data_IF_211650724370
#
_entry.id   IF_211650724370
#
_cell.length_a   1.000
_cell.length_b   1.000
_cell.length_c   1.000
_cell.angle_alpha   90.00
_cell.angle_beta   90.00
_cell.angle_gamma   90.00
#
_symmetry.space_group_name_H-M   'P 1'
#
loop_
_entity.id
_entity.type
_entity.pdbx_description
1 polymer ?
#
# COMPACT_ATOMS: atom_id res chain seq x y z
N UNK A 1 13.12 -0.89 -56.65
CA UNK A 1 12.93 -1.81 -55.79
C UNK A 1 14.67 -1.61 -55.09
N UNK A 2 14.00 -1.02 -53.69
CA UNK A 2 14.93 -1.57 -52.62
C UNK A 2 14.75 -0.94 -51.36
N UNK A 3 14.04 -2.24 -50.40
CA UNK A 3 13.54 -2.21 -49.51
C UNK A 3 13.39 -0.68 -48.44
N UNK A 4 11.80 -0.82 -48.54
CA UNK A 4 10.86 -2.13 -47.32
C UNK A 4 11.62 -2.44 -46.24
N UNK A 5 12.09 -1.28 -45.28
CA UNK A 5 11.77 -1.54 -43.76
C UNK A 5 12.15 -0.57 -43.15
N UNK A 6 11.11 0.35 -42.82
CA UNK A 6 10.92 1.19 -42.21
C UNK A 6 9.78 1.20 -41.17
N UNK A 7 9.54 -0.75 -41.44
CA UNK A 7 9.08 -1.53 -40.05
C UNK A 7 9.53 -0.79 -38.53
N UNK A 8 8.98 -0.42 -38.04
CA UNK A 8 9.42 0.77 -36.84
C UNK A 8 9.13 -0.41 -35.32
N UNK A 9 9.77 -1.44 -35.31
CA UNK A 9 9.88 -1.93 -34.13
C UNK A 9 10.30 -1.35 -33.18
N UNK A 10 9.49 -0.66 -32.41
CA UNK A 10 9.54 -0.13 -31.00
C UNK A 10 10.57 -1.16 -30.76
N UNK A 11 11.94 -0.84 -30.37
CA UNK A 11 13.08 -1.56 -29.05
C UNK A 11 11.90 -1.06 -28.10
N UNK A 12 11.23 -2.07 -27.55
CA UNK A 12 10.82 -2.06 -25.80
C UNK A 12 12.21 -2.47 -25.28
N UNK A 13 12.88 -1.26 -24.64
CA UNK A 13 13.41 -0.93 -23.99
C UNK A 13 13.45 -1.23 -22.77
N UNK A 14 13.69 -2.71 -22.04
CA UNK A 14 13.13 -3.37 -20.96
C UNK A 14 13.17 -2.80 -19.78
N UNK A 15 13.81 -1.14 -19.67
CA UNK A 15 14.16 -0.42 -18.62
C UNK A 15 13.12 0.91 -18.51
N UNK A 16 12.30 0.92 -19.63
CA UNK A 16 11.78 2.42 -19.73
C UNK A 16 10.47 1.97 -18.65
N UNK A 17 10.46 2.53 -17.44
CA UNK A 17 9.58 2.76 -16.49
C UNK A 17 8.77 3.67 -16.84
N UNK A 18 7.48 3.56 -16.78
CA UNK A 18 6.38 4.53 -17.23
C UNK A 18 6.35 5.45 -16.35
N UNK A 19 6.40 6.62 -16.77
CA UNK A 19 6.33 8.16 -15.60
C UNK A 19 4.79 7.92 -14.77
N UNK A 20 5.16 7.93 -13.53
CA UNK A 20 3.29 8.01 -13.63
C UNK A 20 3.13 9.13 -13.01
N UNK A 21 2.18 9.70 -13.39
CA UNK A 21 1.23 11.76 -13.39
C UNK A 21 0.48 11.18 -11.81
N UNK A 22 0.73 12.76 -11.62
CA UNK A 22 0.03 13.03 -10.38
C UNK A 22 -1.91 13.12 -10.72
N UNK A 23 -1.80 13.23 -12.06
CA UNK A 23 -3.29 13.81 -12.34
C UNK A 23 -4.07 12.50 -12.10
N UNK A 24 -3.04 10.73 -12.65
CA UNK A 24 -3.84 9.47 -12.50
C UNK A 24 -3.72 9.50 -11.38
N UNK A 25 -3.02 9.86 -10.11
CA UNK A 25 -3.05 9.29 -8.80
C UNK A 25 -3.76 9.97 -8.17
N UNK A 26 -4.80 11.17 -8.00
CA UNK A 26 -5.51 11.92 -7.71
C UNK A 26 -7.01 11.18 -8.35
N UNK A 27 -6.86 10.93 -9.81
CA UNK A 27 -8.28 10.50 -10.66
C UNK A 27 -8.54 8.74 -9.39
N UNK A 28 -7.60 8.25 -9.21
CA UNK A 28 -7.67 6.71 -8.84
C UNK A 28 -8.18 6.97 -7.48
N UNK A 29 -7.31 7.76 -6.64
CA UNK A 29 -7.02 8.06 -5.42
C UNK A 29 -9.09 8.67 -5.06
N UNK A 30 -9.55 9.52 -6.24
CA UNK A 30 -11.26 9.96 -5.99
C UNK A 30 -12.38 8.72 -6.09
N UNK A 31 -11.53 8.10 -7.13
CA UNK A 31 -12.95 7.07 -7.66
C UNK A 31 -12.33 5.36 -7.03
N UNK A 32 -11.54 5.37 -6.52
CA UNK A 32 -10.90 4.32 -5.84
C UNK A 32 -9.68 3.89 -4.74
N UNK A 33 -9.81 5.34 -4.36
CA UNK A 33 -9.13 5.39 -3.26
C UNK A 33 -9.92 4.58 -1.58
N UNK A 34 -11.19 4.71 -1.78
CA UNK A 34 -11.14 3.57 -0.74
C UNK A 34 -10.79 1.93 -0.55
N UNK A 35 -10.39 1.83 -1.85
CA UNK A 35 -9.74 0.36 -2.18
C UNK A 35 -8.22 0.86 -1.95
N UNK A 36 -7.92 1.59 -1.99
CA UNK A 36 -6.32 2.00 -2.40
C UNK A 36 -5.86 2.07 -3.75
N UNK A 37 -6.80 2.12 -4.44
CA UNK A 37 -6.51 2.06 -6.63
C UNK A 37 -5.40 3.09 -6.65
N UNK A 38 -4.78 3.99 -6.03
CA UNK A 38 -3.77 5.01 -6.19
C UNK A 38 -2.75 4.44 -5.32
N UNK A 39 -2.59 3.62 -4.37
CA UNK A 39 -1.75 2.59 -4.42
C UNK A 39 -0.96 1.94 -4.91
N UNK A 40 -1.92 0.81 -5.54
CA UNK A 40 -1.86 -0.05 -6.85
C UNK A 40 -0.79 0.52 -7.61
N UNK A 41 -1.47 1.85 -8.21
CA UNK A 41 -1.27 2.29 -9.74
C UNK A 41 0.40 2.95 -9.24
N UNK A 42 0.51 3.59 -8.12
CA UNK A 42 2.02 4.07 -7.47
C UNK A 42 3.00 2.43 -7.27
N UNK A 43 2.59 1.46 -6.95
CA UNK A 43 3.52 0.31 -6.63
C UNK A 43 4.00 0.42 -5.21
N UNK A 44 2.70 0.62 -4.66
CA UNK A 44 2.67 0.85 -2.94
C UNK A 44 1.77 -0.80 -2.88
N UNK A 45 2.06 -1.94 -2.95
CA UNK A 45 1.30 -2.88 -2.73
C UNK A 45 1.00 -3.31 -1.44
N UNK A 46 2.01 -3.14 -0.07
CA UNK A 46 1.50 -3.35 1.21
C UNK A 46 0.62 -1.89 1.68
N UNK A 47 0.92 -0.94 1.43
CA UNK A 47 -0.42 -0.29 1.12
C UNK A 47 -1.60 0.07 0.53
N UNK A 48 -1.78 -0.86 -0.25
CA UNK A 48 -3.09 -0.88 -1.48
C UNK A 48 -3.49 -2.12 -0.38
N UNK A 49 -2.85 -3.31 -0.09
CA UNK A 49 -3.14 -4.82 0.94
C UNK A 49 -4.26 -3.59 2.34
N UNK A 50 -3.24 -3.18 2.70
CA UNK A 50 -3.89 -2.05 4.31
C UNK A 50 -5.24 -1.31 3.90
N UNK A 51 -4.93 -1.01 2.68
CA UNK A 51 -6.10 -0.01 2.04
C UNK A 51 -7.97 -0.84 2.05
N UNK A 52 -7.53 -1.79 1.18
CA UNK A 52 -8.41 -2.52 1.20
C UNK A 52 -9.22 -3.53 2.65
N UNK A 53 -7.88 -3.97 2.85
CA UNK A 53 -8.43 -4.99 4.33
C UNK A 53 -8.85 -3.85 5.42
N UNK A 54 -8.53 -2.31 5.78
CA UNK A 54 -9.25 -1.87 6.38
C UNK A 54 -9.88 -0.65 6.02
N UNK A 55 -11.12 -0.70 4.96
CA UNK A 55 -11.70 0.25 4.21
C UNK A 55 -11.15 2.09 4.20
N UNK A 56 -10.01 1.70 2.98
CA UNK A 56 -9.38 3.28 2.87
C UNK A 56 -8.70 3.60 4.05
N UNK A 57 -7.71 2.50 4.67
CA UNK A 57 -6.74 3.06 5.67
C UNK A 57 -7.19 3.54 6.78
N UNK A 58 -7.71 2.63 7.51
CA UNK A 58 -8.33 2.61 9.06
C UNK A 58 -9.92 3.69 8.64
N UNK A 59 -11.13 3.25 8.22
CA UNK A 59 -12.14 3.82 7.85
C UNK A 59 -12.13 5.17 7.53
N UNK A 60 -11.23 5.23 6.21
CA UNK A 60 -11.01 6.79 5.35
C UNK A 60 -10.21 7.71 6.12
N UNK A 61 -9.44 7.70 7.11
CA UNK A 61 -8.46 8.41 7.85
C UNK A 61 -7.14 8.64 6.81
N UNK A 62 -6.71 7.27 6.23
CA UNK A 62 -5.76 7.42 5.11
C UNK A 62 -6.51 8.07 3.79
N UNK A 63 -7.85 7.81 3.24
CA UNK A 63 -8.20 8.82 2.41
C UNK A 63 -7.69 10.30 2.40
N UNK A 64 -8.04 10.96 3.55
CA UNK A 64 -8.42 11.95 3.73
C UNK A 64 -6.49 12.39 3.65
N UNK A 65 -5.59 11.79 4.53
CA UNK A 65 -4.19 11.82 4.91
C UNK A 65 -3.38 12.02 3.48
N UNK A 66 -3.89 11.25 2.42
CA UNK A 66 -3.55 10.91 1.02
C UNK A 66 -3.30 12.07 0.27
N UNK A 67 -4.32 13.20 0.31
CA UNK A 67 -4.44 14.62 -0.54
C UNK A 67 -2.95 15.00 -0.24
N UNK A 68 -2.39 15.08 0.90
CA UNK A 68 -1.16 15.71 0.81
C UNK A 68 -0.09 15.27 0.16
N UNK A 69 0.10 14.13 0.23
CA UNK A 69 0.90 12.65 0.31
C UNK A 69 1.34 12.37 -0.95
N UNK A 70 0.11 12.46 -2.08
CA UNK A 70 0.06 11.93 -3.59
C UNK A 70 1.16 12.44 -3.98
N UNK A 71 1.57 14.00 -3.76
CA UNK A 71 2.76 14.42 -4.67
C UNK A 71 4.26 13.44 -4.40
N UNK A 72 4.39 13.36 -3.13
CA UNK A 72 6.04 12.61 -2.40
C UNK A 72 5.50 11.42 -3.20
N UNK A 73 4.50 10.68 -3.23
CA UNK A 73 4.43 9.00 -3.61
C UNK A 73 4.77 9.50 -5.34
N UNK A 74 4.11 9.88 -5.94
CA UNK A 74 4.32 10.21 -7.60
C UNK A 74 5.89 10.35 -7.52
N UNK A 75 6.60 11.51 -6.92
CA UNK A 75 8.54 11.82 -6.69
C UNK A 75 9.14 9.97 -6.48
N UNK A 76 8.54 9.71 -5.63
CA UNK A 76 8.95 8.26 -5.35
C UNK A 76 8.75 6.80 -6.48
N UNK A 77 7.96 7.25 -6.69
CA UNK A 77 7.55 6.10 -7.90
C UNK A 77 8.25 6.54 -9.18
N UNK A 78 8.44 7.59 -9.29
CA UNK A 78 9.39 8.38 -10.66
C UNK A 78 10.89 8.38 -10.41
N UNK A 79 11.57 7.98 -8.92
CA UNK A 79 12.75 8.20 -8.68
C UNK A 79 13.15 9.52 -8.64
N UNK A 80 12.38 10.53 -8.71
CA UNK A 80 12.98 11.90 -8.65
C UNK A 80 14.06 11.97 -7.93
N UNK A 81 15.26 12.96 -8.53
CA UNK A 81 16.26 12.55 -7.72
C UNK A 81 16.79 13.60 -6.65
N UNK A 82 15.92 14.88 -6.50
CA UNK A 82 15.67 15.41 -5.47
C UNK A 82 15.02 14.67 -4.04
N UNK A 83 13.79 13.68 -4.52
CA UNK A 83 13.58 13.09 -3.54
C UNK A 83 14.47 11.90 -3.54
N UNK A 84 15.03 11.22 -3.85
CA UNK A 84 15.89 10.25 -3.12
C UNK A 84 17.23 10.92 -2.63
N UNK A 85 17.10 11.79 -2.94
CA UNK A 85 18.47 12.95 -2.25
C UNK A 85 18.57 13.36 -0.91
N UNK A 86 17.03 13.50 -0.92
CA UNK A 86 16.68 14.06 0.92
C UNK A 86 15.98 12.73 1.76
N UNK A 87 16.07 11.42 0.91
CA UNK A 87 15.56 10.48 1.50
C UNK A 87 17.56 9.77 1.95
N UNK A 88 18.38 9.91 1.20
CA UNK A 88 19.60 9.82 1.07
C UNK A 88 20.10 10.49 2.47
N UNK A 89 19.68 11.99 2.51
CA UNK A 89 20.13 12.73 3.53
C UNK A 89 20.30 12.09 4.89
N UNK A 90 18.28 11.94 4.67
CA UNK A 90 17.77 11.68 6.42
C UNK A 90 17.99 9.97 7.00
N UNK A 91 18.32 9.47 5.80
CA UNK A 91 18.93 7.97 6.16
C UNK A 91 20.58 7.97 6.72
N UNK A 92 21.48 8.68 6.27
CA UNK A 92 23.03 9.38 6.70
C UNK A 92 23.08 9.81 8.08
N UNK A 93 21.69 10.68 8.09
CA UNK A 93 21.68 11.98 9.50
C UNK A 93 21.47 10.99 10.51
N UNK A 94 20.43 9.77 10.58
CA UNK A 94 19.76 9.14 11.57
C UNK A 94 20.54 7.55 11.21
N UNK A 95 20.92 7.09 12.02
CA UNK A 95 21.41 5.89 12.07
C UNK A 95 20.36 4.82 12.77
N UNK A 96 19.48 5.12 12.73
CA UNK A 96 18.14 4.05 12.94
C UNK A 96 16.92 5.22 12.48
N UNK A 97 15.96 4.66 12.23
CA UNK A 97 14.76 5.38 11.86
C UNK A 97 13.94 5.97 12.69
N UNK A 98 13.90 7.13 13.19
CA UNK A 98 13.11 7.73 14.66
C UNK A 98 11.51 7.11 14.75
N UNK A 99 11.50 6.93 15.66
CA UNK A 99 10.02 6.46 16.36
C UNK A 99 8.83 7.29 16.46
N UNK A 100 7.61 6.75 15.56
CA UNK A 100 6.72 7.64 15.24
C UNK A 100 5.93 7.11 16.15
N UNK A 101 4.91 7.79 16.74
CA UNK A 101 3.97 7.59 17.50
C UNK A 101 2.42 7.26 17.06
N UNK A 102 2.35 8.30 15.80
CA UNK A 102 1.06 8.07 14.95
C UNK A 102 1.16 7.03 14.23
N UNK A 103 2.47 6.46 13.60
CA UNK A 103 2.89 4.72 13.18
C UNK A 103 2.36 3.98 13.97
N UNK A 104 2.75 3.66 14.82
CA UNK A 104 2.89 2.72 16.29
C UNK A 104 1.70 3.10 16.82
N UNK A 105 0.48 4.03 16.67
CA UNK A 105 -0.97 4.41 16.93
C UNK A 105 -1.34 3.30 15.93
N UNK A 106 -1.08 4.02 14.48
CA UNK A 106 -2.37 3.10 13.21
C UNK A 106 -1.71 1.49 12.95
N UNK A 107 -0.35 1.24 13.52
CA UNK A 107 0.06 -0.57 13.94
C UNK A 107 -1.12 -1.31 14.64
N UNK A 108 -1.24 -0.86 15.58
CA UNK A 108 -2.14 -0.99 17.07
C UNK A 108 -3.34 -1.18 16.47
N UNK A 109 -3.92 0.41 16.04
CA UNK A 109 -5.37 -0.09 15.94
C UNK A 109 -5.96 -1.05 14.92
N UNK A 110 -4.77 -0.79 13.25
CA UNK A 110 -4.96 -2.37 12.24
C UNK A 110 -4.89 -3.13 12.61
N UNK A 111 -3.73 -3.86 14.08
CA UNK A 111 -3.83 -4.51 14.61
C UNK A 111 -5.16 -5.43 15.10
N UNK A 112 -5.36 -4.45 16.05
CA UNK A 112 -6.84 -4.71 16.73
C UNK A 112 -8.03 -5.17 15.89
N UNK A 113 -8.12 -4.33 15.00
CA UNK A 113 -9.32 -4.38 13.83
C UNK A 113 -9.06 -5.73 13.21
N UNK A 114 -7.81 -5.98 12.90
CA UNK A 114 -7.75 -7.73 12.35
C UNK A 114 -7.41 -8.55 13.14
N UNK A 115 -7.48 -8.60 14.73
CA UNK A 115 -7.92 -9.88 15.59
C UNK A 115 -9.36 -9.68 15.81
N UNK A 116 -9.96 -8.70 15.82
CA UNK A 116 -11.68 -8.96 15.74
C UNK A 116 -11.97 -9.55 14.86
N UNK A 117 -12.02 -8.99 13.44
CA UNK A 117 -12.50 -9.59 12.31
C UNK A 117 -12.06 -11.06 12.61
N UNK A 118 -11.16 -11.40 12.79
CA UNK A 118 -10.85 -12.77 12.83
C UNK A 118 -11.46 -13.67 13.69
N UNK A 119 -11.55 -13.13 15.20
CA UNK A 119 -12.48 -13.46 16.01
C UNK A 119 -13.74 -13.49 15.80
N UNK A 120 -14.10 -12.40 15.45
CA UNK A 120 -15.68 -12.56 14.80
C UNK A 120 -16.22 -13.53 13.47
N UNK A 121 -14.92 -14.03 13.22
CA UNK A 121 -15.15 -15.23 11.88
C UNK A 121 -14.96 -16.52 12.16
N UNK A 122 -15.08 -16.62 13.85
CA UNK A 122 -14.72 -18.14 14.15
C UNK A 122 -16.25 -18.30 14.91
N UNK A 123 -16.73 -19.14 14.66
CA UNK A 123 -18.40 -19.94 15.76
C UNK A 123 -17.95 -19.78 17.08
N UNK A 124 -18.58 -19.02 18.10
CA UNK A 124 -17.94 -19.25 19.51
C UNK A 124 -18.43 -21.10 19.95
N UNK A 125 -19.75 -21.36 18.82
CA UNK A 125 -20.34 -22.44 19.80
C UNK A 125 -20.54 -24.00 18.50
N UNK A 126 -20.11 -24.81 18.54
CA UNK A 126 -19.97 -26.01 18.12
C UNK A 126 -20.91 -26.35 17.13
N UNK A 127 -20.34 -26.34 15.52
CA UNK A 127 -21.20 -26.67 14.48
C UNK A 127 -20.79 -27.79 14.17
N UNK A 128 -21.53 -28.90 13.93
CA UNK A 128 -21.78 -30.06 13.55
C UNK A 128 -21.26 -30.73 14.73
N UNK A 129 -20.78 -29.99 15.79
CA UNK A 129 -20.37 -31.42 16.83
C UNK A 129 -18.27 -30.96 17.01
N UNK A 130 -18.11 -30.05 16.03
CA UNK A 130 -16.80 -29.46 15.79
C UNK A 130 -16.59 -28.42 16.23
N UNK A 131 -15.45 -27.88 17.62
CA UNK A 131 -14.98 -27.07 18.38
C UNK A 131 -14.12 -26.07 17.13
N UNK A 132 -14.87 -24.87 16.66
CA UNK A 132 -13.59 -24.18 16.35
C UNK A 132 -12.56 -23.28 17.09
N UNK A 133 -12.81 -22.85 17.86
CA UNK A 133 -12.29 -22.56 18.97
C UNK A 133 -10.58 -22.24 19.23
N UNK A 134 -10.39 -23.50 18.79
CA UNK A 134 -8.82 -23.80 18.61
C UNK A 134 -7.81 -22.72 17.76
N UNK A 135 -9.03 -22.29 16.53
CA UNK A 135 -8.11 -21.18 15.37
C UNK A 135 -7.57 -20.34 15.62
N UNK A 136 -8.06 -19.61 17.39
CA UNK A 136 -7.90 -18.90 17.91
C UNK A 136 -6.07 -18.59 18.78
N UNK A 137 -5.31 -19.45 17.91
CA UNK A 137 -3.90 -19.92 19.02
C UNK A 137 -3.40 -19.08 17.13
N UNK A 138 -3.81 -18.85 16.18
CA UNK A 138 -3.50 -18.37 14.48
C UNK A 138 -3.86 -16.43 15.43
N UNK A 139 -4.30 -16.09 16.15
CA UNK A 139 -3.81 -14.80 16.14
C UNK A 139 -2.80 -13.82 16.35
N UNK A 140 -2.09 -14.58 16.58
CA UNK A 140 -0.54 -13.49 16.69
C UNK A 140 -0.18 -13.64 15.62
N UNK A 141 -0.55 -14.28 14.44
CA UNK A 141 -0.16 -14.62 13.04
C UNK A 141 -0.80 -13.24 11.84
N UNK A 142 -2.13 -13.36 12.21
CA UNK A 142 -3.05 -12.92 11.72
C UNK A 142 -2.76 -11.29 12.08
N UNK A 143 -2.40 -11.12 13.35
CA UNK A 143 -2.35 -9.39 13.74
C UNK A 143 -0.59 -8.74 12.72
N UNK A 144 0.52 -9.95 12.17
CA UNK A 144 1.09 -9.58 12.46
C UNK A 144 1.35 -9.28 10.78
N UNK A 145 0.30 -9.50 9.50
CA UNK A 145 0.31 -8.97 8.51
C UNK A 145 0.15 -7.99 7.85
#
# INVERSE_FOLDING_TARGET
>A
MEKAKENGLYMHDPGYKSVKTKFWAYFFWLFGGLFGAHHVYLGRDDQAFVYISTFGGYIGCGFLRDIYRIPAYVADANNDPRFIEDFKRKVRANRKPPFSAVRFAAQAAVAYLWAELFNSAIPQEEVYGINFRYLLILVPAVIAL
#
